data_IF_196320150443
#
_entry.id   IF_196320150443
#
_cell.length_a   1.000
_cell.length_b   1.000
_cell.length_c   1.000
_cell.angle_alpha   90.00
_cell.angle_beta   90.00
_cell.angle_gamma   90.00
#
_symmetry.space_group_name_H-M   'P 1'
#
loop_
_entity.id
_entity.type
_entity.pdbx_description
1 polymer ?
#
# COMPACT_ATOMS: atom_id res chain seq x y z
N UNK A 1 29.88 23.74 -45.01
CA UNK A 1 28.81 22.96 -45.60
C UNK A 1 28.33 22.13 -44.13
N UNK A 2 27.54 22.46 -43.67
CA UNK A 2 27.32 21.46 -42.13
C UNK A 2 25.82 20.74 -42.65
N UNK A 3 25.91 20.01 -43.20
CA UNK A 3 24.97 18.58 -43.31
C UNK A 3 23.80 18.62 -42.04
N UNK A 4 22.98 18.70 -41.80
CA UNK A 4 22.07 18.78 -40.84
C UNK A 4 21.27 17.62 -41.26
N UNK A 5 21.33 16.42 -40.45
CA UNK A 5 21.12 14.72 -40.44
C UNK A 5 19.03 14.97 -40.35
N UNK A 6 18.28 14.48 -41.17
CA UNK A 6 17.00 15.24 -41.19
C UNK A 6 16.35 13.96 -40.06
N UNK A 7 16.92 13.23 -39.69
CA UNK A 7 16.57 12.60 -38.76
C UNK A 7 16.41 12.62 -37.26
N UNK A 8 17.30 13.92 -36.84
CA UNK A 8 17.05 14.16 -35.37
C UNK A 8 15.81 15.35 -35.28
N UNK A 9 15.69 15.95 -36.28
CA UNK A 9 13.87 16.87 -36.07
C UNK A 9 12.89 15.69 -35.69
N UNK A 10 12.70 14.51 -37.02
CA UNK A 10 11.63 13.48 -36.21
C UNK A 10 11.54 12.64 -35.02
N UNK A 11 12.63 12.50 -34.60
CA UNK A 11 12.74 12.00 -32.84
C UNK A 11 12.42 13.06 -32.17
N UNK A 12 12.33 14.41 -32.13
CA UNK A 12 12.78 15.11 -31.49
C UNK A 12 11.05 15.44 -31.04
N UNK A 13 10.45 15.38 -33.09
CA UNK A 13 8.55 15.59 -33.05
C UNK A 13 7.80 14.30 -32.00
N UNK A 14 8.27 13.17 -32.34
CA UNK A 14 8.02 11.81 -32.05
C UNK A 14 8.10 12.15 -30.22
N UNK A 15 9.21 12.10 -29.88
CA UNK A 15 8.98 12.88 -28.50
C UNK A 15 8.12 13.84 -27.61
N UNK A 16 8.02 15.00 -28.39
CA UNK A 16 7.03 16.09 -27.96
C UNK A 16 5.74 15.41 -28.17
N UNK A 17 5.36 14.65 -29.09
CA UNK A 17 3.74 14.19 -29.42
C UNK A 17 3.88 13.33 -28.35
N UNK A 18 4.25 12.55 -27.74
CA UNK A 18 4.35 11.12 -26.85
C UNK A 18 4.54 12.04 -25.44
N UNK A 19 4.59 13.21 -25.36
CA UNK A 19 4.87 14.15 -24.24
C UNK A 19 3.77 14.65 -24.03
N UNK A 20 3.04 15.25 -25.06
CA UNK A 20 1.95 15.74 -24.98
C UNK A 20 0.49 14.52 -24.87
N UNK A 21 0.60 13.68 -25.40
CA UNK A 21 -0.26 13.06 -25.49
C UNK A 21 -0.35 11.76 -24.32
N UNK A 22 0.87 12.07 -23.26
CA UNK A 22 0.95 11.76 -21.69
C UNK A 22 0.41 12.37 -21.16
N UNK A 23 0.33 13.74 -21.63
CA UNK A 23 0.17 14.62 -20.36
C UNK A 23 -1.38 14.63 -20.62
N UNK A 24 -2.36 14.40 -21.47
CA UNK A 24 -3.41 14.46 -22.04
C UNK A 24 -4.14 12.92 -21.82
N UNK A 25 -3.26 11.72 -21.29
CA UNK A 25 -3.62 10.98 -20.89
C UNK A 25 -4.33 11.02 -19.24
N UNK A 26 -5.04 9.75 -19.44
CA UNK A 26 -5.70 9.49 -17.51
C UNK A 26 -3.90 9.25 -16.81
N UNK A 27 -3.20 8.76 -16.94
CA UNK A 27 -2.40 8.31 -16.35
C UNK A 27 -1.51 9.69 -16.62
N UNK A 28 -1.63 10.86 -17.32
CA UNK A 28 -0.84 12.21 -16.92
C UNK A 28 -0.95 13.13 -15.97
N UNK A 29 -2.53 12.91 -16.54
CA UNK A 29 -3.62 13.67 -15.04
C UNK A 29 -3.63 12.90 -13.33
N UNK A 30 -2.61 11.94 -13.88
CA UNK A 30 -2.88 11.16 -12.70
C UNK A 30 -1.77 11.54 -11.32
N UNK A 31 -0.81 11.66 -12.24
CA UNK A 31 0.80 12.28 -12.12
C UNK A 31 0.93 13.35 -11.57
N UNK A 32 0.43 14.26 -12.39
CA UNK A 32 -0.10 15.49 -11.89
C UNK A 32 -0.31 15.38 -10.42
N UNK A 33 -1.96 14.94 -10.84
CA UNK A 33 -2.84 15.08 -9.06
C UNK A 33 -2.03 14.47 -7.82
N UNK A 34 -1.04 13.14 -8.07
CA UNK A 34 0.12 12.82 -7.54
C UNK A 34 0.92 13.20 -6.96
N UNK A 35 1.45 14.55 -7.61
CA UNK A 35 2.23 15.74 -7.04
C UNK A 35 1.82 16.38 -6.41
N UNK A 36 0.31 17.04 -6.65
CA UNK A 36 -0.06 17.54 -5.90
C UNK A 36 -1.03 17.29 -4.68
N UNK A 37 -0.74 15.75 -4.35
CA UNK A 37 -1.19 15.20 -3.19
C UNK A 37 -0.31 14.70 -2.29
N UNK A 38 1.20 15.43 -2.72
CA UNK A 38 2.18 14.93 -1.51
C UNK A 38 2.14 13.49 -1.49
N UNK A 39 1.95 12.56 -2.28
CA UNK A 39 2.18 11.35 -2.34
C UNK A 39 3.29 11.02 -1.06
N UNK A 40 4.52 11.30 -1.58
CA UNK A 40 5.71 11.28 -0.87
C UNK A 40 5.32 11.67 0.39
N UNK A 41 5.27 12.80 0.78
CA UNK A 41 5.21 13.03 2.45
C UNK A 41 3.87 12.42 3.08
N UNK A 42 3.22 11.53 2.58
CA UNK A 42 2.07 10.56 3.04
C UNK A 42 2.75 9.74 3.03
N UNK A 43 3.44 8.85 2.21
CA UNK A 43 4.19 7.28 2.02
C UNK A 43 5.27 7.50 3.68
N UNK A 44 5.94 8.63 3.39
CA UNK A 44 6.81 9.16 4.52
C UNK A 44 5.75 8.87 6.04
N UNK A 45 4.76 9.59 6.23
CA UNK A 45 3.98 9.48 7.29
C UNK A 45 3.68 8.15 7.99
N UNK A 46 2.94 7.60 6.51
CA UNK A 46 2.65 6.17 6.44
C UNK A 46 3.82 5.16 6.98
N UNK A 47 4.93 5.48 6.44
CA UNK A 47 6.28 4.70 6.80
C UNK A 47 6.51 4.86 8.11
N UNK A 48 6.59 6.07 8.52
CA UNK A 48 6.84 6.42 10.23
C UNK A 48 6.03 5.63 11.29
N UNK A 49 4.85 6.13 11.11
CA UNK A 49 4.05 5.70 12.01
C UNK A 49 3.68 4.09 11.89
N UNK A 50 3.58 3.26 10.61
CA UNK A 50 3.57 1.89 10.43
C UNK A 50 4.95 1.25 11.02
N UNK A 51 5.96 1.96 11.43
CA UNK A 51 7.25 1.52 11.77
C UNK A 51 7.35 1.17 13.17
N UNK A 52 6.60 2.47 13.56
CA UNK A 52 6.31 2.54 15.58
C UNK A 52 5.71 1.85 15.39
N UNK A 53 4.08 1.35 14.96
CA UNK A 53 3.62 0.34 15.21
C UNK A 53 3.70 -1.12 14.89
N UNK A 54 4.56 -1.82 14.09
CA UNK A 54 5.11 -3.01 13.87
C UNK A 54 6.10 -3.27 14.98
N UNK A 55 6.51 -2.86 16.46
CA UNK A 55 6.74 -3.62 17.58
C UNK A 55 5.68 -3.96 18.53
N UNK A 56 4.72 -3.13 18.22
CA UNK A 56 3.70 -3.55 19.38
C UNK A 56 2.92 -4.58 18.87
N UNK A 57 2.55 -4.52 17.22
CA UNK A 57 1.76 -5.17 16.46
C UNK A 57 2.37 -6.63 16.55
N UNK A 58 3.87 -7.34 16.90
CA UNK A 58 4.33 -8.40 16.65
C UNK A 58 4.70 -8.41 18.14
N UNK A 59 4.47 -7.83 19.34
CA UNK A 59 4.10 -8.50 20.48
C UNK A 59 2.78 -8.84 20.88
N UNK A 60 1.55 -8.27 20.17
CA UNK A 60 0.40 -8.94 19.81
C UNK A 60 0.22 -10.04 18.96
N UNK A 61 0.76 -9.96 17.97
CA UNK A 61 0.47 -10.98 17.23
C UNK A 61 0.96 -12.13 17.57
N UNK A 62 2.62 -12.24 18.24
CA UNK A 62 3.32 -13.45 18.98
C UNK A 62 2.46 -13.93 20.26
N UNK A 63 1.80 -12.96 20.97
CA UNK A 63 0.92 -13.26 21.86
C UNK A 63 -0.45 -14.28 21.61
N UNK A 64 -1.04 -13.92 20.76
CA UNK A 64 -2.23 -14.10 19.99
C UNK A 64 -2.07 -16.21 19.18
N UNK A 65 -0.52 -16.27 18.79
CA UNK A 65 -0.07 -17.21 18.45
C UNK A 65 0.91 -17.95 19.01
N UNK A 66 0.96 -18.48 19.77
CA UNK A 66 1.83 -18.99 20.87
C UNK A 66 2.90 -20.25 20.23
N UNK A 67 2.29 -20.14 19.42
CA UNK A 67 2.57 -21.70 18.56
C UNK A 67 3.62 -21.27 17.70
N UNK A 68 3.49 -20.42 16.78
CA UNK A 68 4.01 -19.96 15.50
C UNK A 68 4.40 -18.12 15.97
N UNK A 69 4.94 -17.82 16.72
CA UNK A 69 5.43 -16.88 17.30
C UNK A 69 6.27 -15.92 16.41
N UNK A 70 7.14 -16.66 15.71
CA UNK A 70 7.72 -15.72 14.07
C UNK A 70 7.14 -15.91 13.40
N UNK A 71 5.81 -16.47 12.88
CA UNK A 71 4.66 -16.20 11.84
C UNK A 71 5.21 -14.66 11.28
N UNK A 72 4.95 -13.56 11.96
CA UNK A 72 4.97 -12.32 11.59
C UNK A 72 6.17 -12.02 10.91
N UNK A 73 7.12 -12.26 11.81
CA UNK A 73 8.68 -12.00 11.55
C UNK A 73 8.85 -12.44 9.84
N UNK A 74 8.42 -14.02 10.28
CA UNK A 74 8.43 -14.64 8.41
C UNK A 74 7.95 -13.71 8.00
N UNK A 75 6.73 -13.58 7.67
CA UNK A 75 5.46 -12.75 6.86
C UNK A 75 6.10 -11.24 6.40
N UNK A 76 7.06 -10.93 7.37
CA UNK A 76 7.83 -9.65 6.98
C UNK A 76 8.82 -9.93 6.03
N UNK A 77 9.88 -10.69 6.46
CA UNK A 77 10.77 -10.90 5.79
C UNK A 77 10.52 -11.82 4.47
N UNK A 78 9.38 -11.89 3.92
CA UNK A 78 9.00 -12.37 3.01
C UNK A 78 8.23 -11.44 1.92
N UNK A 79 7.92 -10.39 2.64
CA UNK A 79 7.12 -9.24 2.35
C UNK A 79 8.75 -8.61 1.52
N UNK A 80 9.44 -8.68 2.40
CA UNK A 80 10.91 -7.67 2.19
C UNK A 80 11.77 -8.55 1.17
N UNK A 81 11.16 -10.04 0.74
CA UNK A 81 11.61 -10.91 0.04
C UNK A 81 13.39 -11.04 0.40
N UNK A 82 14.00 -11.17 1.27
CA UNK A 82 15.04 -10.99 1.62
C UNK A 82 15.55 -12.44 1.49
N UNK A 83 16.74 -12.37 1.36
CA UNK A 83 17.62 -13.71 1.15
C UNK A 83 17.85 -14.75 2.77
N UNK A 84 17.59 -15.79 2.58
CA UNK A 84 17.75 -16.90 3.49
C UNK A 84 18.43 -16.53 4.86
N UNK A 85 19.98 -15.93 3.47
CA UNK A 85 21.28 -16.05 4.86
C UNK A 85 20.96 -14.04 5.42
N UNK A 86 20.36 -13.27 5.24
CA UNK A 86 19.68 -12.21 5.64
C UNK A 86 18.37 -12.61 6.57
N UNK A 87 17.82 -13.52 6.24
CA UNK A 87 16.58 -13.72 6.98
C UNK A 87 16.40 -13.54 8.34
N UNK A 88 17.38 -14.58 8.53
CA UNK A 88 17.84 -14.64 10.59
C UNK A 88 17.92 -13.38 11.51
N UNK A 89 19.08 -12.48 10.27
CA UNK A 89 19.20 -11.03 10.86
C UNK A 89 17.53 -9.92 11.15
N UNK A 90 16.57 -10.26 10.43
CA UNK A 90 14.99 -9.32 10.70
C UNK A 90 14.80 -10.58 11.58
N UNK A 91 14.51 -11.88 11.75
CA UNK A 91 13.83 -12.32 12.88
C UNK A 91 14.78 -12.45 13.97
N UNK A 92 15.84 -11.96 14.09
CA UNK A 92 16.39 -11.62 15.20
C UNK A 92 15.68 -10.18 16.06
N UNK A 93 16.29 -8.95 15.18
CA UNK A 93 15.41 -8.17 14.93
C UNK A 93 14.20 -7.75 15.83
N UNK A 94 13.34 -8.78 15.00
CA UNK A 94 11.47 -8.50 15.43
C UNK A 94 11.10 -9.61 16.34
N UNK A 95 12.17 -10.29 16.98
CA UNK A 95 12.05 -11.63 17.92
C UNK A 95 11.54 -11.03 19.03
N UNK A 96 10.03 -11.45 19.58
CA UNK A 96 9.80 -11.63 20.70
C UNK A 96 10.69 -11.61 22.21
N UNK A 97 10.73 -10.83 23.31
CA UNK A 97 11.81 -11.31 24.28
C UNK A 97 11.09 -12.16 24.99
N UNK A 98 11.81 -13.24 25.49
CA UNK A 98 11.57 -14.85 25.96
C UNK A 98 11.38 -14.52 27.34
N UNK A 99 11.03 -13.27 28.10
CA UNK A 99 10.97 -13.53 29.31
C UNK A 99 9.50 -12.59 29.40
N UNK A 100 8.96 -12.55 30.04
CA UNK A 100 7.73 -12.01 30.63
C UNK A 100 6.29 -11.69 29.55
N UNK A 101 5.62 -12.67 29.24
CA UNK A 101 4.51 -13.06 28.26
C UNK A 101 3.68 -11.92 29.09
N UNK A 102 2.96 -12.18 30.24
CA UNK A 102 2.28 -11.54 30.94
C UNK A 102 1.83 -10.12 30.98
N UNK A 103 2.99 -9.60 31.82
CA UNK A 103 3.12 -8.00 32.02
C UNK A 103 3.29 -7.25 30.81
N UNK A 104 4.13 -8.00 28.99
CA UNK A 104 4.60 -7.31 28.14
C UNK A 104 3.25 -7.18 27.06
N UNK A 105 2.36 -8.05 27.43
CA UNK A 105 0.84 -8.42 26.24
C UNK A 105 0.03 -6.60 27.03
N UNK A 106 -0.18 -6.79 28.47
CA UNK A 106 -0.81 -5.44 28.60
C UNK A 106 -0.27 -4.35 28.17
N UNK A 107 1.08 -4.20 28.30
CA UNK A 107 2.28 -2.49 27.96
C UNK A 107 2.16 -2.95 26.27
N UNK A 108 2.65 -4.13 25.65
CA UNK A 108 2.00 -4.43 24.27
C UNK A 108 0.64 -3.53 23.61
N UNK A 109 -0.45 -3.87 24.42
CA UNK A 109 -1.53 -3.79 23.86
C UNK A 109 -1.92 -2.09 24.07
N UNK A 110 -1.58 -1.81 25.06
CA UNK A 110 -1.69 0.02 25.26
C UNK A 110 -0.93 0.64 24.11
N UNK A 111 0.11 0.14 23.72
CA UNK A 111 1.28 0.83 23.13
C UNK A 111 0.92 0.63 21.34
N UNK A 112 -0.29 -0.68 21.11
CA UNK A 112 0.05 -1.09 19.97
C UNK A 112 -1.96 -0.14 19.75
N UNK A 113 -2.58 -0.20 20.60
CA UNK A 113 -3.85 0.73 20.61
C UNK A 113 -3.32 2.35 20.56
N UNK A 114 -1.95 3.40 21.26
CA UNK A 114 -1.92 4.33 21.02
C UNK A 114 -1.32 4.54 19.40
N UNK A 115 -0.26 3.87 18.87
CA UNK A 115 0.60 3.55 17.93
C UNK A 115 -0.67 3.42 16.74
N UNK A 116 -0.87 2.02 16.94
CA UNK A 116 -1.99 1.58 15.32
C UNK A 116 -3.28 2.64 15.47
N UNK A 117 -4.21 2.96 16.41
CA UNK A 117 -5.47 3.95 15.96
C UNK A 117 -4.64 5.23 15.40
N UNK A 118 -3.44 5.79 15.51
CA UNK A 118 -2.79 6.94 15.57
C UNK A 118 -2.44 6.34 13.54
N UNK A 119 -1.93 5.45 13.30
CA UNK A 119 -1.41 4.97 12.19
C UNK A 119 -2.68 4.98 11.04
N UNK A 120 -3.73 4.31 11.70
CA UNK A 120 -5.17 4.05 11.14
C UNK A 120 -5.73 5.16 10.51
N UNK A 121 -5.54 6.24 11.42
CA UNK A 121 -5.56 7.77 11.24
C UNK A 121 -4.87 8.81 9.81
N UNK A 122 -3.77 7.89 9.68
CA UNK A 122 -3.29 8.03 8.65
C UNK A 122 -3.51 8.02 7.37
N UNK A 123 -3.59 6.34 7.47
CA UNK A 123 -4.35 5.73 6.46
C UNK A 123 -5.94 6.09 5.80
N UNK A 124 -6.26 6.17 6.91
CA UNK A 124 -8.05 7.37 6.63
C UNK A 124 -7.34 9.04 6.04
N UNK A 125 -6.97 9.42 6.76
CA UNK A 125 -7.04 10.62 5.99
C UNK A 125 -6.13 10.77 4.79
N UNK A 126 -5.47 10.48 4.56
CA UNK A 126 -4.61 9.39 2.87
C UNK A 126 -5.89 9.07 2.05
N UNK A 127 -6.57 8.71 2.34
CA UNK A 127 -7.41 7.79 1.50
C UNK A 127 -8.18 9.28 1.23
N UNK A 128 -9.05 9.67 2.55
CA UNK A 128 -9.72 10.95 2.20
C UNK A 128 -9.30 11.91 1.49
N UNK A 129 -8.13 12.40 1.79
CA UNK A 129 -7.40 12.90 0.78
C UNK A 129 -7.32 12.51 -0.92
N UNK A 130 -7.08 11.67 -1.07
CA UNK A 130 -7.08 11.17 -2.43
C UNK A 130 -8.13 10.74 -3.01
N UNK A 131 -9.57 10.71 -2.17
CA UNK A 131 -11.06 10.47 -2.84
C UNK A 131 -11.66 11.98 -2.97
N UNK A 132 -10.95 13.44 -2.40
CA UNK A 132 -11.03 14.44 -2.53
C UNK A 132 -12.51 14.65 -1.14
N UNK A 133 -12.85 13.70 -0.06
CA UNK A 133 -13.66 13.53 0.86
C UNK A 133 -13.34 14.58 2.11
N UNK A 134 -13.78 15.15 2.32
CA UNK A 134 -13.73 16.13 4.28
C UNK A 134 -13.48 15.46 4.70
N UNK A 135 -12.86 15.50 5.75
CA UNK A 135 -12.28 14.88 6.78
C UNK A 135 -13.12 13.89 8.25
N UNK A 136 -13.04 13.19 8.36
CA UNK A 136 -14.05 12.09 8.88
C UNK A 136 -14.05 12.56 10.72
N UNK A 137 -15.52 12.61 10.75
CA UNK A 137 -15.39 13.20 12.44
C UNK A 137 -14.98 12.20 13.47
N UNK A 138 -14.25 13.00 14.33
CA UNK A 138 -13.89 11.97 15.77
C UNK A 138 -14.71 10.74 16.25
N UNK A 139 -15.94 10.71 15.77
CA UNK A 139 -16.57 9.40 16.16
C UNK A 139 -16.24 7.93 15.21
N UNK A 140 -15.12 8.04 14.93
CA UNK A 140 -14.53 7.08 13.64
C UNK A 140 -13.55 6.14 14.78
N UNK A 141 -13.32 6.13 15.79
CA UNK A 141 -12.56 5.71 16.78
C UNK A 141 -12.73 3.67 17.02
N UNK A 142 -13.93 3.69 16.66
CA UNK A 142 -14.73 1.93 16.45
C UNK A 142 -14.12 1.58 15.23
N UNK A 143 -13.95 2.41 14.32
CA UNK A 143 -13.74 2.00 12.78
C UNK A 143 -11.90 1.25 12.74
N UNK A 144 -11.53 2.29 13.39
CA UNK A 144 -9.57 2.39 13.88
C UNK A 144 -9.81 0.43 14.12
N UNK A 145 -10.85 0.24 15.79
CA UNK A 145 -10.30 -0.59 16.41
C UNK A 145 -10.93 -1.79 15.54
N UNK A 146 -11.79 -1.65 14.92
CA UNK A 146 -12.07 -2.69 13.46
C UNK A 146 -11.23 -2.95 12.68
N UNK A 147 -10.67 -1.96 12.33
CA UNK A 147 -9.43 -2.18 11.19
C UNK A 147 -8.51 -2.73 11.97
N UNK A 148 -7.63 -2.52 12.95
CA UNK A 148 -6.66 -3.09 13.12
C UNK A 148 -7.21 -4.38 14.01
N UNK A 149 -8.25 -4.97 14.06
CA UNK A 149 -8.74 -6.16 14.76
C UNK A 149 -8.46 -7.17 13.32
N UNK A 150 -8.80 -6.46 12.16
CA UNK A 150 -8.80 -7.21 11.19
C UNK A 150 -7.82 -7.28 10.04
N UNK A 151 -7.04 -6.49 10.51
CA UNK A 151 -5.76 -6.24 10.02
C UNK A 151 -4.59 -7.37 10.97
N UNK A 152 -5.05 -7.60 12.33
CA UNK A 152 -4.29 -8.51 13.22
C UNK A 152 -4.36 -9.94 12.67
N UNK A 153 -6.11 -9.81 12.68
CA UNK A 153 -6.58 -11.56 12.10
C UNK A 153 -6.13 -11.80 10.74
N UNK A 154 -6.04 -10.89 10.01
CA UNK A 154 -5.37 -11.11 8.28
C UNK A 154 -3.69 -11.47 8.30
N UNK A 155 -3.17 -10.97 9.32
CA UNK A 155 -1.70 -11.79 9.72
C UNK A 155 -1.56 -12.78 10.35
N UNK A 156 -2.51 -13.42 10.75
CA UNK A 156 -2.57 -14.45 12.03
C UNK A 156 -3.27 -15.68 10.46
N UNK A 157 -3.64 -15.07 9.94
CA UNK A 157 -4.51 -16.25 8.89
C UNK A 157 -3.19 -16.57 7.87
N UNK A 158 -2.71 -15.43 7.90
CA UNK A 158 -1.41 -15.43 6.58
C UNK A 158 -0.39 -16.29 7.06
N UNK A 159 -0.01 -16.16 7.93
CA UNK A 159 1.12 -16.89 9.27
C UNK A 159 0.72 -18.64 9.07
N UNK A 160 -0.69 -18.72 8.63
CA UNK A 160 -0.86 -20.02 9.32
C UNK A 160 -1.14 -20.69 7.75
N UNK A 161 -0.87 -20.31 6.35
CA UNK A 161 -1.04 -20.40 5.34
C UNK A 161 0.60 -21.69 4.66
N UNK A 162 -0.07 -23.03 4.80
CA UNK A 162 1.28 -23.66 4.46
C UNK A 162 1.57 -23.11 3.22
N UNK A 163 2.95 -24.04 2.46
CA UNK A 163 3.47 -23.77 1.58
C UNK A 163 2.84 -24.27 0.21
N UNK A 164 2.78 -23.69 -0.99
CA UNK A 164 2.56 -23.89 -1.79
C UNK A 164 1.51 -23.21 -2.85
N UNK A 165 1.09 -23.34 -4.35
CA UNK A 165 0.71 -22.80 -4.91
C UNK A 165 -0.46 -22.11 -4.67
N UNK A 166 -1.39 -22.72 -3.98
CA UNK A 166 -2.48 -22.50 -3.61
C UNK A 166 -2.47 -21.09 -2.29
N UNK A 167 -1.67 -21.11 -1.60
CA UNK A 167 -1.14 -19.89 -0.94
C UNK A 167 -1.00 -18.85 -1.51
N UNK A 168 -0.09 -18.47 -2.53
CA UNK A 168 0.16 -17.39 -3.00
C UNK A 168 -1.16 -17.05 -3.71
N UNK A 169 -2.26 -17.57 -4.24
CA UNK A 169 -3.73 -17.33 -4.86
C UNK A 169 -4.36 -17.22 -3.43
N UNK A 170 -4.37 -17.72 -2.76
CA UNK A 170 -4.91 -17.07 -1.33
C UNK A 170 -4.42 -15.65 -0.69
N UNK A 171 -3.62 -15.97 -0.84
CA UNK A 171 -2.63 -14.32 -0.51
C UNK A 171 -3.39 -13.18 -1.32
N UNK A 172 -3.18 -13.27 -2.32
CA UNK A 172 -3.35 -12.15 -3.51
C UNK A 172 -4.65 -11.83 -3.17
N UNK A 173 -5.64 -12.88 -3.35
CA UNK A 173 -7.07 -12.83 -2.80
C UNK A 173 -7.71 -11.71 -2.10
N UNK A 174 -7.30 -12.60 -0.70
CA UNK A 174 -7.13 -12.22 1.03
C UNK A 174 -6.87 -10.70 0.69
N UNK A 175 -5.35 -10.47 0.13
CA UNK A 175 -4.94 -8.54 0.63
C UNK A 175 -5.68 -7.69 -0.76
N UNK A 176 -6.17 -8.16 -1.58
CA UNK A 176 -7.30 -7.62 -2.67
C UNK A 176 -8.60 -7.27 -1.66
N UNK A 177 -9.11 -8.22 -1.33
CA UNK A 177 -10.24 -8.14 -0.33
C UNK A 177 -10.35 -7.44 1.04
N UNK A 178 -9.04 -7.36 1.46
CA UNK A 178 -8.62 -6.62 2.68
C UNK A 178 -8.83 -5.15 2.20
N UNK A 179 -7.71 -4.98 1.11
CA UNK A 179 -7.51 -3.29 0.92
C UNK A 179 -9.00 -2.75 0.43
N UNK A 180 -9.73 -4.16 -0.37
CA UNK A 180 -11.11 -3.14 -0.90
C UNK A 180 -11.68 -2.99 -0.12
N UNK A 181 -12.02 -3.91 1.58
CA UNK A 181 -13.15 -3.58 2.67
C UNK A 181 -12.35 -2.70 3.49
N UNK A 182 -10.91 -2.41 3.28
CA UNK A 182 -10.39 -1.65 4.58
C UNK A 182 -10.51 -0.27 4.10
N UNK A 183 -10.55 0.24 2.15
CA UNK A 183 -11.28 1.43 1.77
C UNK A 183 -12.58 1.96 2.09
N UNK A 184 -12.90 0.88 2.17
CA UNK A 184 -14.49 1.18 2.18
C UNK A 184 -14.92 1.45 3.63
N UNK A 185 -14.39 0.60 4.86
CA UNK A 185 -14.50 1.47 6.48
C UNK A 185 -14.20 2.16 6.60
N UNK A 186 -12.66 2.85 5.99
CA UNK A 186 -12.23 3.78 6.26
C UNK A 186 -12.60 5.34 6.01
N UNK A 187 -12.76 5.09 4.42
CA UNK A 187 -14.05 5.83 4.15
C UNK A 187 -15.35 5.91 4.40
N UNK A 188 -15.59 5.32 5.35
CA UNK A 188 -17.17 5.63 6.23
C UNK A 188 -18.25 4.95 5.25
N UNK A 189 -18.28 4.53 4.01
CA UNK A 189 -18.94 4.07 3.16
C UNK A 189 -19.74 5.27 2.37
N UNK A 190 -18.82 6.06 2.20
CA UNK A 190 -19.35 7.64 1.33
C UNK A 190 -18.76 7.19 0.05
N UNK A 191 -17.90 5.81 -0.12
CA UNK A 191 -17.99 6.13 -1.52
C UNK A 191 -18.36 4.42 -2.07
N UNK A 192 -18.68 4.31 -3.36
CA UNK A 192 -19.63 2.67 -3.70
C UNK A 192 -18.53 1.40 -3.69
N UNK A 193 -19.10 0.68 -3.26
CA UNK A 193 -18.10 -0.96 -3.38
C UNK A 193 -17.46 -1.18 -5.04
N UNK A 194 -18.39 -0.39 -5.92
CA UNK A 194 -17.83 -0.70 -7.33
C UNK A 194 -16.81 0.05 -7.55
N UNK A 195 -16.90 1.26 -6.98
CA UNK A 195 -16.01 2.56 -7.59
C UNK A 195 -14.23 2.19 -7.00
N UNK A 196 -14.69 1.69 -5.41
CA UNK A 196 -13.16 0.77 -4.44
C UNK A 196 -12.31 -0.04 -5.50
N UNK A 197 -13.22 -1.25 -5.93
CA UNK A 197 -12.50 -2.35 -6.51
C UNK A 197 -11.01 -1.99 -7.52
N UNK A 198 -11.43 -1.37 -8.24
CA UNK A 198 -9.64 -1.19 -9.07
C UNK A 198 -9.03 -0.34 -8.43
N UNK A 199 -9.15 0.08 -7.24
CA UNK A 199 -7.91 0.68 -6.72
C UNK A 199 -7.26 -0.72 -5.58
N UNK A 200 -8.26 -1.36 -5.01
CA UNK A 200 -7.75 -2.30 -4.17
C UNK A 200 -7.13 -3.65 -5.32
N UNK A 201 -7.73 -3.19 -6.69
CA UNK A 201 -5.99 -4.67 -7.82
C UNK A 201 -5.43 -3.93 -8.26
N UNK A 202 -5.39 -2.39 -8.02
CA UNK A 202 -4.05 -1.64 -8.27
C UNK A 202 -3.28 -1.59 -7.19
N UNK A 203 -3.70 -1.86 -5.82
CA UNK A 203 -2.87 -2.01 -4.61
C UNK A 203 -1.93 -3.40 -4.52
N UNK A 204 -3.21 -4.24 -4.98
CA UNK A 204 -2.77 -5.71 -4.77
C UNK A 204 -1.63 -5.83 -6.18
N UNK A 205 -1.59 -5.69 -7.37
CA UNK A 205 -0.86 -5.67 -8.32
C UNK A 205 0.42 -5.22 -7.73
N UNK A 206 0.27 -3.77 -7.08
CA UNK A 206 1.61 -2.68 -6.86
C UNK A 206 2.22 -3.65 -5.60
N UNK A 207 1.54 -3.79 -4.81
CA UNK A 207 2.49 -4.53 -3.94
C UNK A 207 3.46 -6.16 -4.51
N UNK A 208 2.58 -7.05 -5.19
CA UNK A 208 3.23 -7.91 -5.89
C UNK A 208 4.61 -7.82 -6.78
N UNK A 209 4.41 -6.30 -7.93
CA UNK A 209 5.12 -5.56 -7.83
C UNK A 209 6.11 -5.35 -6.99
N UNK A 210 6.11 -4.09 -5.79
CA UNK A 210 6.71 -4.23 -4.74
C UNK A 210 7.69 -5.45 -4.05
N UNK A 211 6.87 -6.73 -4.43
CA UNK A 211 7.13 -7.73 -3.62
C UNK A 211 8.89 -8.09 -4.81
N UNK A 212 8.76 -7.77 -5.37
CA UNK A 212 9.40 -9.09 -7.00
C UNK A 212 10.54 -7.17 -6.56
N UNK A 213 10.19 -6.13 -6.62
CA UNK A 213 11.32 -5.13 -6.77
C UNK A 213 12.19 -5.13 -5.36
N UNK A 214 11.64 -5.48 -4.70
CA UNK A 214 11.94 -5.99 -2.79
C UNK A 214 13.32 -7.29 -2.83
N UNK A 215 13.14 -8.38 -3.26
CA UNK A 215 13.85 -9.03 -3.94
C UNK A 215 15.24 -8.71 -4.61
N UNK A 216 14.83 -8.12 -5.51
CA UNK A 216 16.27 -7.37 -6.16
C UNK A 216 17.08 -6.27 -5.93
N UNK A 217 16.12 -5.27 -5.47
CA UNK A 217 17.02 -3.99 -4.39
C UNK A 217 17.18 -4.27 -2.95
N UNK A 218 16.61 -4.94 -2.14
CA UNK A 218 16.40 -4.66 -0.84
C UNK A 218 17.06 -5.86 -0.17
N UNK A 219 17.04 -7.01 -1.10
CA UNK A 219 17.89 -8.34 -0.06
C UNK A 219 19.03 -8.37 -0.27
N UNK A 220 19.60 -7.61 -1.66
CA UNK A 220 21.39 -7.45 -1.45
C UNK A 220 21.47 -6.03 -0.42
N UNK A 221 20.38 -5.07 -0.57
CA UNK A 221 20.80 -4.42 0.10
C UNK A 221 20.77 -4.47 1.80
N UNK A 222 20.12 -5.20 2.16
CA UNK A 222 20.45 -5.98 3.59
C UNK A 222 21.24 -6.50 4.50
N UNK A 223 21.44 -7.46 3.18
CA UNK A 223 23.14 -7.83 3.34
C UNK A 223 24.44 -7.10 3.32
N UNK A 224 24.29 -5.82 2.61
CA UNK A 224 25.34 -5.35 2.73
C UNK A 224 25.14 -4.05 3.76
N UNK A 225 24.20 -3.59 4.18
CA UNK A 225 23.99 -2.91 5.22
C UNK A 225 24.08 -3.37 6.58
N UNK A 226 24.11 -4.51 6.71
CA UNK A 226 24.03 -4.97 8.01
C UNK A 226 25.39 -5.56 8.26
N UNK A 227 26.43 -5.86 7.04
CA UNK A 227 27.93 -6.00 7.27
C UNK A 227 28.22 -4.46 7.65
N UNK A 228 28.07 -3.19 6.98
CA UNK A 228 28.13 -2.14 7.40
C UNK A 228 28.03 -1.41 8.41
N UNK A 229 26.86 -1.11 8.86
CA UNK A 229 25.85 -0.90 9.91
C UNK A 229 25.21 -1.33 10.61
N UNK A 230 25.26 -3.02 10.40
CA UNK A 230 24.75 -3.27 11.89
C UNK A 230 23.38 -3.50 11.80
N UNK A 231 22.24 -3.87 12.85
CA UNK A 231 20.90 -3.76 12.97
C UNK A 231 20.25 -2.05 12.28
N UNK A 232 20.89 -1.37 12.27
CA UNK A 232 20.64 -0.13 12.59
C UNK A 232 20.62 -0.12 10.55
N UNK A 233 21.40 -0.47 9.79
CA UNK A 233 20.92 -0.56 8.53
C UNK A 233 19.76 -1.49 7.85
N UNK A 234 19.50 -2.53 8.65
CA UNK A 234 18.51 -3.17 8.78
C UNK A 234 17.04 -2.55 8.98
N UNK A 235 16.96 -1.50 9.95
CA UNK A 235 16.00 -0.67 10.40
C UNK A 235 15.67 0.54 9.19
N UNK A 236 16.69 0.51 8.57
CA UNK A 236 16.95 2.01 7.28
C UNK A 236 16.35 0.80 6.14
N UNK A 237 16.39 0.10 5.76
CA UNK A 237 16.01 -0.72 4.71
C UNK A 237 14.47 -1.03 4.90
N UNK A 238 14.29 -1.45 6.01
CA UNK A 238 12.87 -1.61 6.24
C UNK A 238 11.45 -0.30 6.47
N UNK A 239 12.36 0.48 6.81
CA UNK A 239 11.55 1.74 6.64
C UNK A 239 11.54 2.43 5.10
N UNK A 240 12.33 2.31 4.57
CA UNK A 240 12.41 2.60 2.90
C UNK A 240 11.23 1.91 2.32
N UNK A 241 10.88 0.14 2.90
CA UNK A 241 10.45 -0.50 2.25
C UNK A 241 8.73 -0.20 2.34
N UNK A 242 8.89 0.62 3.80
CA UNK A 242 7.39 0.84 4.39
C UNK A 242 7.12 2.16 3.21
N UNK A 243 7.94 2.85 3.55
CA UNK A 243 7.76 4.22 2.04
C UNK A 243 6.77 3.44 1.02
N UNK A 244 7.80 2.28 0.08
CA UNK A 244 7.16 1.70 -0.95
C UNK A 244 5.53 1.43 -0.49
N UNK A 245 5.55 0.31 0.27
CA UNK A 245 4.17 -0.05 0.83
C UNK A 245 3.24 1.26 0.58
N UNK A 246 3.38 2.41 1.65
CA UNK A 246 2.57 3.89 1.58
C UNK A 246 2.41 4.18 0.33
N UNK A 247 3.36 4.28 -0.56
CA UNK A 247 3.29 4.57 -2.29
C UNK A 247 2.32 3.91 -3.12
N UNK A 248 2.57 2.31 -2.87
CA UNK A 248 1.38 1.58 -3.25
C UNK A 248 0.23 1.68 -2.94
N UNK A 249 0.04 1.85 -1.61
CA UNK A 249 -1.23 1.95 -0.94
C UNK A 249 -2.29 3.27 -1.40
N UNK A 250 -1.43 4.43 -1.75
CA UNK A 250 -2.17 5.69 -1.86
C UNK A 250 -2.03 6.03 -3.05
N UNK A 251 -1.24 5.55 -4.00
CA UNK A 251 -1.11 5.75 -5.32
C UNK A 251 -1.92 4.36 -5.90
N UNK A 252 -2.19 3.04 -5.39
CA UNK A 252 -3.24 2.32 -6.01
C UNK A 252 -5.03 2.89 -5.63
N UNK A 253 -5.09 3.57 -4.31
CA UNK A 253 -6.69 4.39 -4.39
C UNK A 253 -6.77 5.08 -4.87
N UNK A 254 -5.40 6.08 -5.66
CA UNK A 254 -6.27 7.43 -6.99
C UNK A 254 -6.02 6.66 -7.92
N UNK A 255 -5.55 6.10 -8.75
CA UNK A 255 -5.60 4.69 -9.82
C UNK A 255 -7.24 4.80 -9.73
N UNK A 256 -7.70 4.08 -9.06
CA UNK A 256 -8.86 3.78 -8.35
C UNK A 256 -9.80 4.43 -8.82
N UNK A 257 -9.71 6.06 -8.35
CA UNK A 257 -10.55 7.24 -8.19
C UNK A 257 -10.70 7.97 -9.65
N UNK A 258 -9.01 7.74 -10.22
CA UNK A 258 -8.87 8.42 -11.89
C UNK A 258 -9.98 7.13 -12.65
N UNK A 259 -9.81 6.09 -12.26
CA UNK A 259 -10.71 4.84 -13.54
C UNK A 259 -11.99 5.38 -13.18
N UNK A 260 -12.79 5.29 -12.00
CA UNK A 260 -13.69 5.90 -11.60
C UNK A 260 -14.32 6.97 -12.07
N UNK A 261 -13.63 7.97 -12.28
CA UNK A 261 -13.53 9.75 -12.68
C UNK A 261 -14.06 9.41 -14.48
N UNK A 262 -13.65 8.25 -14.93
CA UNK A 262 -13.61 8.01 -16.48
C UNK A 262 -14.51 7.32 -16.70
N UNK A 263 -14.74 6.10 -16.42
CA UNK A 263 -16.06 5.50 -16.30
C UNK A 263 -17.50 6.74 -16.13
N UNK A 264 -17.66 7.48 -15.30
CA UNK A 264 -18.59 8.88 -14.83
C UNK A 264 -18.70 9.54 -16.05
N UNK A 265 -17.71 9.40 -16.91
CA UNK A 265 -17.58 10.82 -17.93
C UNK A 265 -18.17 9.80 -19.06
N UNK A 266 -17.54 8.51 -19.57
CA UNK A 266 -17.94 7.39 -20.22
C UNK A 266 -19.55 7.38 -20.25
N UNK A 267 -19.98 7.39 -18.84
CA UNK A 267 -21.74 7.13 -19.16
C UNK A 267 -22.20 8.04 -19.06
N UNK A 268 -21.91 9.04 -18.57
CA UNK A 268 -22.66 10.91 -19.07
C UNK A 268 -22.63 10.96 -20.51
N UNK A 269 -21.07 10.89 -20.97
CA UNK A 269 -21.30 11.02 -22.59
C UNK A 269 -22.25 10.20 -23.67
N UNK A 270 -22.31 8.95 -23.30
CA UNK A 270 -23.25 7.70 -23.67
C UNK A 270 -24.63 8.30 -23.55
N UNK A 271 -25.11 8.93 -22.23
CA UNK A 271 -26.88 9.34 -22.08
C UNK A 271 -26.94 10.71 -22.83
N UNK A 272 -25.91 11.17 -22.84
CA UNK A 272 -26.02 13.13 -23.60
C UNK A 272 -26.28 12.36 -25.04
N UNK A 273 -25.68 11.81 -25.62
CA UNK A 273 -25.65 11.28 -27.34
C UNK A 273 -27.36 10.46 -27.10
N UNK A 274 -27.10 9.40 -26.78
CA UNK A 274 -28.76 8.84 -26.66
C UNK A 274 -30.23 9.88 -26.40
N UNK A 275 -29.51 10.94 -25.62
CA UNK A 275 -30.56 12.02 -25.69
C UNK A 275 -30.89 12.54 -26.96
N UNK A 276 -29.75 13.48 -27.54
CA UNK A 276 -29.39 13.75 -28.72
C UNK A 276 -30.37 13.06 -30.11
N UNK A 277 -29.72 11.67 -29.91
CA UNK A 277 -30.49 10.43 -30.82
C UNK A 277 -32.37 10.94 -30.79
N UNK A 278 -32.62 10.78 -29.59
CA UNK A 278 -34.27 10.31 -29.59
C UNK A 278 -35.00 11.83 -29.43
N UNK A 279 -34.05 13.16 -29.47
CA UNK A 279 -34.36 14.32 -29.85
C UNK A 279 -34.71 14.74 -31.41
N UNK A 280 -33.76 14.52 -32.10
CA UNK A 280 -33.44 14.70 -33.83
C UNK A 280 -33.80 13.76 -34.71
N UNK A 281 -35.34 13.05 -34.27
CA UNK A 281 -35.99 11.93 -35.14
C UNK A 281 -36.95 12.92 -35.54
N UNK A 282 -37.41 13.47 -37.20
CA UNK A 282 -37.70 14.08 -38.20
C UNK A 282 -39.22 14.04 -37.39
#
# INVERSE_FOLDING_TARGET
MSEQSPDSSRRRSRFRWLHHAFHRSPAGRGWRRGSEFELMHRALGFAALGFLTLVPLLIVVAAADPVNRHGFAQWLAEGLGVSATSRDEVLDLFAPPRRSLETTTAFGLATLALFGLTFCGVVQTGYEKVWELPPGRWHTAWRHLVWLIVLIAYLLLSSHLGPGPTRVAVAVVATVLFFWWSQRLLLGGRISWGALLPGALATGVGLWGLRIFSRLVFSPLIASSAVSYGPVGTVLVVQSWLVGVGFVVFGGALVGRLLHEEYLRLVTWRRKRRRLERSGGP
#
